data_IF_078029877315
#
_entry.id   IF_078029877315
#
_cell.length_a   1.000
_cell.length_b   1.000
_cell.length_c   1.000
_cell.angle_alpha   90.00
_cell.angle_beta   90.00
_cell.angle_gamma   90.00
#
_symmetry.space_group_name_H-M   'P 1'
#
loop_
_entity.id
_entity.type
_entity.pdbx_description
1 polymer ?
#
# COMPACT_ATOMS: atom_id res chain seq x y z
N UNK A 1 -25.36 13.97 -38.02
CA UNK A 1 -25.60 14.87 -36.29
C UNK A 1 -24.82 13.46 -35.86
N UNK A 2 -23.60 14.14 -35.29
CA UNK A 2 -23.14 12.78 -34.34
C UNK A 2 -23.80 13.31 -33.11
N UNK A 3 -23.94 12.08 -32.30
CA UNK A 3 -24.70 12.05 -30.90
C UNK A 3 -23.60 12.56 -30.11
N UNK A 4 -24.65 13.79 -29.64
CA UNK A 4 -23.84 14.56 -28.50
C UNK A 4 -23.33 13.60 -26.87
N UNK A 5 -22.42 13.71 -26.99
CA UNK A 5 -21.90 12.66 -25.95
C UNK A 5 -22.57 13.21 -24.18
N UNK A 6 -23.15 11.91 -24.45
CA UNK A 6 -24.15 11.88 -22.75
C UNK A 6 -22.99 11.97 -21.87
N UNK A 7 -22.68 12.76 -21.20
CA UNK A 7 -21.63 12.73 -19.81
C UNK A 7 -22.56 12.03 -18.82
N UNK A 8 -22.02 10.78 -18.04
CA UNK A 8 -22.58 9.98 -17.49
C UNK A 8 -23.20 10.74 -16.33
N UNK A 9 -24.41 11.08 -15.62
CA UNK A 9 -24.95 12.39 -14.52
C UNK A 9 -24.01 11.71 -13.02
N UNK A 10 -23.74 13.06 -12.53
CA UNK A 10 -22.79 12.47 -11.31
C UNK A 10 -23.34 12.65 -10.14
N UNK A 11 -23.83 11.59 -9.57
CA UNK A 11 -24.33 11.21 -8.37
C UNK A 11 -23.74 11.52 -7.39
N UNK A 12 -22.84 11.86 -7.08
CA UNK A 12 -21.89 12.34 -5.86
C UNK A 12 -20.61 13.20 -6.17
N UNK A 13 -20.10 14.12 -5.77
CA UNK A 13 -19.13 15.08 -6.32
C UNK A 13 -18.08 15.13 -5.22
N UNK A 14 -17.39 15.43 -5.20
CA UNK A 14 -15.90 15.23 -3.95
C UNK A 14 -14.59 15.97 -4.34
N UNK A 15 -15.28 17.45 -4.77
CA UNK A 15 -13.84 17.85 -5.09
C UNK A 15 -12.62 18.10 -3.98
N UNK A 16 -11.68 17.57 -4.53
CA UNK A 16 -11.04 17.75 -6.17
C UNK A 16 -10.80 16.41 -5.92
N UNK A 17 -11.08 15.37 -5.50
CA UNK A 17 -10.95 13.87 -5.09
C UNK A 17 -11.49 12.63 -6.13
N UNK A 18 -13.10 12.51 -6.25
CA UNK A 18 -13.32 11.83 -6.98
C UNK A 18 -15.11 12.42 -7.36
N UNK A 19 -15.49 11.61 -8.29
CA UNK A 19 -16.99 11.69 -8.95
C UNK A 19 -17.14 10.32 -8.92
N UNK A 20 -18.27 10.26 -8.77
CA UNK A 20 -19.55 8.52 -8.81
C UNK A 20 -20.59 9.15 -9.87
N UNK A 21 -20.72 8.46 -10.79
CA UNK A 21 -21.64 8.72 -11.43
C UNK A 21 -22.93 7.50 -11.51
N UNK A 22 -24.04 8.07 -11.75
CA UNK A 22 -25.70 7.11 -12.00
C UNK A 22 -25.35 5.82 -11.69
N UNK A 23 -24.47 5.43 -12.93
CA UNK A 23 -24.41 4.20 -13.67
C UNK A 23 -23.13 3.64 -13.14
N UNK A 24 -22.71 3.71 -11.24
CA UNK A 24 -21.73 3.26 -10.99
C UNK A 24 -20.23 3.38 -11.26
N UNK A 25 -20.25 4.10 -12.17
CA UNK A 25 -18.48 4.50 -12.39
C UNK A 25 -18.05 5.26 -11.40
N UNK A 26 -16.67 5.40 -11.01
CA UNK A 26 -15.69 5.73 -10.51
C UNK A 26 -15.47 7.17 -11.03
N UNK A 27 -14.63 8.10 -10.94
CA UNK A 27 -13.56 8.89 -11.00
C UNK A 27 -12.75 9.27 -10.32
N UNK A 28 -11.56 8.79 -10.40
CA UNK A 28 -10.39 9.38 -8.85
C UNK A 28 -10.25 10.19 -9.40
N UNK A 29 -9.91 11.57 -9.74
CA UNK A 29 -9.63 13.04 -9.86
C UNK A 29 -8.40 13.46 -9.07
N UNK A 30 -7.84 12.57 -8.10
CA UNK A 30 -6.77 12.67 -7.29
C UNK A 30 -5.74 11.51 -7.15
N UNK A 31 -4.54 11.44 -5.95
CA UNK A 31 -4.19 10.25 -5.99
C UNK A 31 -4.35 9.15 -6.92
N UNK A 32 -4.11 9.27 -8.06
CA UNK A 32 -4.18 8.49 -9.23
C UNK A 32 -2.43 8.39 -9.74
N UNK A 33 -1.89 9.16 -9.44
CA UNK A 33 -0.45 8.67 -9.80
C UNK A 33 0.27 7.16 -8.98
N UNK A 34 1.42 6.56 -9.87
CA UNK A 34 1.98 5.13 -8.91
C UNK A 34 2.88 5.24 -10.17
N UNK A 35 3.99 5.35 -9.03
CA UNK A 35 5.64 4.64 -9.11
C UNK A 35 5.51 2.91 -9.11
N UNK A 36 6.62 2.76 -9.88
CA UNK A 36 6.59 1.25 -9.57
C UNK A 36 7.98 1.00 -8.47
N UNK A 37 7.97 -0.01 -7.94
CA UNK A 37 8.28 -0.96 -6.97
C UNK A 37 10.39 -0.65 -8.24
N UNK A 38 11.16 -0.78 -6.74
CA UNK A 38 12.46 -1.15 -7.79
C UNK A 38 13.56 -0.04 -6.54
N UNK A 39 14.23 0.05 -7.04
CA UNK A 39 15.85 0.59 -6.33
C UNK A 39 15.31 2.33 -6.76
N UNK A 40 15.36 2.91 -5.42
CA UNK A 40 15.41 4.33 -5.63
C UNK A 40 16.50 5.12 -5.73
N UNK A 41 16.87 5.60 -6.91
CA UNK A 41 18.31 6.28 -7.37
C UNK A 41 18.76 7.48 -6.46
N UNK A 42 17.76 7.81 -5.17
CA UNK A 42 18.49 9.23 -4.14
C UNK A 42 18.97 8.18 -3.03
N UNK A 43 18.05 7.15 -2.31
CA UNK A 43 18.51 6.70 -1.05
C UNK A 43 18.74 5.17 -1.15
N UNK A 44 18.89 4.71 -2.35
CA UNK A 44 19.15 3.50 -2.66
C UNK A 44 18.00 2.60 -2.20
N UNK A 45 17.12 2.68 -1.77
CA UNK A 45 16.01 1.56 -0.61
C UNK A 45 15.45 0.72 -1.95
N UNK A 46 15.69 -0.12 -1.43
CA UNK A 46 14.64 -1.32 -2.19
C UNK A 46 13.34 -1.66 -2.05
N UNK A 47 12.47 -1.17 -3.17
CA UNK A 47 10.99 -1.27 -2.75
C UNK A 47 10.87 -2.67 -3.72
N UNK A 48 9.56 -3.74 -2.97
CA UNK A 48 9.05 -5.06 -3.82
C UNK A 48 7.75 -4.75 -3.64
N UNK A 49 6.72 -4.96 -4.71
CA UNK A 49 5.23 -5.36 -4.39
C UNK A 49 4.99 -6.62 -4.17
N UNK A 50 4.27 -7.36 -2.93
CA UNK A 50 4.01 -8.44 -2.40
C UNK A 50 2.47 -8.28 -2.66
N UNK A 51 2.10 -9.61 -2.18
CA UNK A 51 1.08 -10.05 -2.16
C UNK A 51 0.20 -10.73 -0.68
N UNK A 52 -0.51 -10.08 -0.28
CA UNK A 52 -0.47 -10.48 1.48
C UNK A 52 -1.77 -12.06 1.51
N UNK A 53 -2.98 -11.03 1.04
CA UNK A 53 -4.00 -11.81 0.57
C UNK A 53 -4.58 -12.26 -0.53
N UNK A 54 -4.53 -13.33 -1.63
CA UNK A 54 -4.69 -13.75 -3.08
C UNK A 54 -5.81 -13.54 -3.02
N UNK A 55 -7.10 -13.97 -1.89
CA UNK A 55 -8.18 -14.31 -2.49
C UNK A 55 -9.40 -12.59 -2.11
N UNK A 56 -8.52 -11.73 -1.40
CA UNK A 56 -9.03 -10.16 -1.54
C UNK A 56 -8.21 -9.36 -2.46
N UNK A 57 -7.08 -9.78 -3.03
CA UNK A 57 -6.11 -9.18 -3.56
C UNK A 57 -5.56 -7.98 -2.90
N UNK A 58 -5.47 -8.06 -1.33
CA UNK A 58 -4.73 -6.88 -0.59
C UNK A 58 -3.11 -7.36 -0.78
N UNK A 59 -2.62 -6.28 -1.21
CA UNK A 59 -1.25 -5.93 -1.38
C UNK A 59 -0.52 -5.01 -0.29
N UNK A 60 0.75 -4.52 -0.34
CA UNK A 60 1.97 -4.19 0.38
C UNK A 60 2.78 -3.65 -0.86
N UNK A 61 3.06 -2.58 -0.26
CA UNK A 61 4.93 -2.37 -0.66
C UNK A 61 6.02 -2.52 0.74
N UNK A 62 6.94 -3.37 0.42
CA UNK A 62 7.64 -3.75 1.17
C UNK A 62 8.98 -2.89 0.91
N UNK A 63 9.76 -2.25 1.66
CA UNK A 63 10.62 -1.38 1.58
C UNK A 63 12.17 -1.71 2.52
N UNK A 64 13.05 -1.47 2.22
CA UNK A 64 14.25 -1.83 2.63
C UNK A 64 15.81 -1.19 2.55
N UNK A 65 16.57 -1.36 3.44
CA UNK A 65 17.79 -0.41 2.87
C UNK A 65 18.43 -1.04 2.42
N UNK A 66 19.35 -0.65 1.37
CA UNK A 66 20.35 -1.53 0.31
C UNK A 66 21.43 -1.93 1.10
N UNK A 67 21.40 -1.97 2.23
CA UNK A 67 22.32 -2.61 3.13
C UNK A 67 22.73 -3.78 3.41
N UNK A 68 24.07 -4.68 3.21
CA UNK A 68 24.24 -6.20 3.57
C UNK A 68 24.53 -6.51 4.95
N UNK A 69 23.90 -5.89 6.07
CA UNK A 69 23.80 -6.31 7.20
C UNK A 69 23.34 -7.38 8.09
N UNK A 70 23.81 -8.45 8.33
CA UNK A 70 23.20 -10.07 8.77
C UNK A 70 22.33 -9.19 10.21
N UNK A 71 22.35 -8.27 10.54
CA UNK A 71 21.36 -7.10 11.50
C UNK A 71 19.77 -7.12 10.99
N UNK A 72 18.95 -7.51 12.17
CA UNK A 72 17.89 -7.74 11.66
C UNK A 72 17.01 -6.09 12.31
N UNK A 73 16.83 -5.42 11.06
CA UNK A 73 16.05 -4.18 11.70
C UNK A 73 14.41 -4.03 12.00
N UNK A 74 14.03 -2.91 12.80
CA UNK A 74 12.79 -2.79 13.29
C UNK A 74 11.94 -2.68 11.99
N UNK A 75 10.82 -2.27 12.32
CA UNK A 75 9.71 -2.80 11.38
C UNK A 75 8.12 -1.52 11.92
N UNK A 76 8.05 -0.86 10.11
CA UNK A 76 6.87 0.16 10.31
C UNK A 76 6.10 -0.70 9.80
N UNK A 77 4.66 -0.35 10.21
CA UNK A 77 3.60 -0.60 8.88
C UNK A 77 2.66 0.58 9.01
N UNK A 78 2.55 1.09 7.74
CA UNK A 78 2.12 2.20 7.31
C UNK A 78 1.31 1.77 6.37
N UNK A 79 0.31 2.74 6.29
CA UNK A 79 -1.47 2.73 5.86
C UNK A 79 -1.45 3.97 5.11
N UNK A 80 -1.13 4.36 4.01
CA UNK A 80 -1.40 5.50 3.36
C UNK A 80 -2.92 6.36 3.79
N UNK A 81 -2.75 7.68 3.52
CA UNK A 81 -4.00 8.71 3.44
C UNK A 81 -4.56 8.32 2.16
N UNK A 82 -5.57 9.60 1.75
CA UNK A 82 -6.28 9.68 0.94
C UNK A 82 -8.11 9.66 1.41
N UNK A 83 -8.28 9.46 2.57
CA UNK A 83 -9.03 9.54 3.19
C UNK A 83 -10.26 8.35 3.02
N UNK A 84 -9.93 7.38 2.94
CA UNK A 84 -10.35 5.89 2.36
C UNK A 84 -10.89 5.99 0.84
N UNK A 85 -10.87 7.07 0.23
CA UNK A 85 -10.79 7.14 -1.38
C UNK A 85 -10.26 6.72 -2.35
N UNK A 86 -8.62 7.75 -2.43
CA UNK A 86 -7.71 8.16 -3.15
C UNK A 86 -6.71 7.13 -2.83
N UNK A 87 -5.48 7.41 -3.57
CA UNK A 87 -4.19 6.96 -3.30
C UNK A 87 -3.94 5.58 -3.61
N UNK A 88 -2.68 5.18 -3.07
CA UNK A 88 -2.25 3.83 -3.13
C UNK A 88 -0.80 3.56 -2.34
N UNK A 89 -0.22 2.31 -2.18
CA UNK A 89 1.12 2.09 -1.68
C UNK A 89 1.91 2.57 -2.35
N UNK A 90 1.67 2.98 -3.97
CA UNK A 90 2.35 3.39 -4.94
C UNK A 90 2.52 4.55 -5.58
N UNK A 91 1.49 5.57 -4.64
CA UNK A 91 1.50 7.19 -4.79
C UNK A 91 2.95 7.69 -4.77
N UNK A 92 3.45 8.77 -5.62
CA UNK A 92 4.71 9.34 -5.32
C UNK A 92 5.20 9.79 -4.31
N UNK A 93 4.09 10.68 -3.23
CA UNK A 93 3.91 11.33 -2.49
C UNK A 93 4.19 10.48 -1.07
N UNK A 94 3.45 9.06 -0.83
CA UNK A 94 3.83 8.09 0.27
C UNK A 94 5.13 7.12 -0.05
N UNK A 95 5.21 6.95 -1.29
CA UNK A 95 6.56 6.20 -1.64
C UNK A 95 7.97 6.81 -1.52
N UNK A 96 8.05 8.12 -1.87
CA UNK A 96 9.06 9.36 -1.47
C UNK A 96 9.35 9.49 -0.20
N UNK A 97 8.42 9.62 0.64
CA UNK A 97 8.46 9.94 2.02
C UNK A 97 8.92 8.46 2.78
N UNK A 98 8.06 7.65 2.33
CA UNK A 98 8.67 5.69 3.00
C UNK A 98 10.71 5.87 2.17
N UNK A 99 10.57 5.83 1.49
CA UNK A 99 12.18 5.98 1.30
C UNK A 99 12.98 6.52 2.02
N UNK A 100 12.58 7.64 2.39
CA UNK A 100 13.84 8.68 3.22
C UNK A 100 13.38 8.55 4.74
N UNK A 101 12.22 7.57 4.77
CA UNK A 101 12.06 7.38 6.28
C UNK A 101 12.97 5.74 6.56
N UNK A 102 12.56 5.31 5.68
CA UNK A 102 13.54 3.89 5.44
C UNK A 102 15.29 4.04 5.22
N UNK A 103 15.76 4.98 4.72
CA UNK A 103 17.07 5.71 5.32
C UNK A 103 17.58 5.97 6.23
N UNK A 104 17.01 6.80 6.61
CA UNK A 104 17.15 7.73 7.70
C UNK A 104 17.25 7.47 9.16
N UNK A 105 15.82 5.73 9.24
CA UNK A 105 16.34 5.56 10.37
C UNK A 105 16.41 4.36 10.37
N UNK A 106 17.09 3.91 9.06
CA UNK A 106 17.46 2.31 9.24
C UNK A 106 16.09 0.89 9.75
N UNK A 107 15.01 0.83 8.88
CA UNK A 107 14.27 0.63 9.40
C UNK A 107 13.32 -0.20 7.85
N UNK A 108 12.60 -1.68 8.00
CA UNK A 108 12.13 -1.98 6.97
C UNK A 108 10.75 -1.72 7.09
N UNK A 109 9.91 -1.06 6.33
CA UNK A 109 8.40 -0.13 5.96
C UNK A 109 7.62 -1.53 5.22
N UNK A 110 6.33 -1.39 5.64
CA UNK A 110 5.54 -2.30 4.69
C UNK A 110 4.44 -1.10 4.39
N UNK A 111 3.84 -0.67 3.34
CA UNK A 111 3.10 -0.07 3.33
C UNK A 111 2.01 -0.68 2.82
N UNK A 112 0.74 -0.52 3.22
CA UNK A 112 -0.30 -1.69 2.47
C UNK A 112 -1.19 -1.04 1.95
N UNK A 113 -1.47 -1.53 0.84
CA UNK A 113 -2.60 -1.08 -0.24
C UNK A 113 -4.16 -1.69 0.20
N UNK A 114 -5.02 -0.95 0.78
CA UNK A 114 -6.04 -0.83 1.75
C UNK A 114 -6.83 -0.83 0.35
N UNK A 115 -8.32 -1.15 -0.04
CA UNK A 115 -9.44 -1.11 -0.72
C UNK A 115 -9.78 0.14 -0.19
N UNK A 116 -10.17 0.92 -1.42
CA UNK A 116 -10.86 2.11 -1.35
C UNK A 116 -12.10 2.37 -1.27
N UNK A 117 -12.88 2.96 -0.80
CA UNK A 117 -14.59 3.62 -1.14
C UNK A 117 -13.98 4.04 -2.40
N UNK A 118 -15.81 4.36 -3.08
CA UNK A 118 -16.94 3.76 -2.62
C UNK A 118 -16.77 2.45 -3.08
N UNK A 119 -16.31 1.69 -3.91
CA UNK A 119 -16.19 0.16 -4.22
C UNK A 119 -15.88 -0.35 -3.02
N UNK A 120 -15.52 -0.07 -1.93
CA UNK A 120 -15.12 -1.07 -0.92
C UNK A 120 -15.46 -0.20 0.63
N UNK A 121 -16.79 0.11 0.87
CA UNK A 121 -17.23 0.86 2.04
C UNK A 121 -16.07 0.66 3.12
N UNK A 122 -15.89 1.52 3.80
CA UNK A 122 -16.32 1.07 5.46
C UNK A 122 -17.06 0.02 6.06
N UNK A 123 -16.44 -0.98 6.93
CA UNK A 123 -15.11 -0.75 7.66
C UNK A 123 -13.86 -1.56 6.78
N UNK A 124 -14.41 -1.81 4.89
CA UNK A 124 -13.73 -2.29 4.20
C UNK A 124 -11.92 -2.32 4.72
N UNK A 125 -11.55 -1.09 5.04
CA UNK A 125 -9.94 -1.11 4.75
C UNK A 125 -9.84 -1.13 6.61
N UNK A 126 -10.32 -1.17 7.36
CA UNK A 126 -10.11 -1.67 8.54
C UNK A 126 -10.19 -2.80 8.76
N UNK A 127 -10.48 -3.41 7.94
CA UNK A 127 -10.66 -5.34 8.04
C UNK A 127 -9.09 -5.29 7.06
N UNK A 128 -8.67 -4.84 6.01
CA UNK A 128 -7.50 -4.99 5.03
C UNK A 128 -6.00 -4.74 6.27
N UNK A 129 -6.51 -3.65 6.66
CA UNK A 129 -5.15 -3.13 7.61
C UNK A 129 -5.57 -4.28 8.83
N UNK A 130 -6.22 -4.48 9.19
CA UNK A 130 -6.41 -5.78 10.56
C UNK A 130 -5.84 -7.20 9.56
N UNK A 131 -6.22 -7.62 8.63
CA UNK A 131 -5.54 -9.00 7.82
C UNK A 131 -4.03 -8.80 7.62
N UNK A 132 -3.77 -7.48 7.35
CA UNK A 132 -2.02 -7.19 6.82
C UNK A 132 -0.97 -7.24 8.38
N UNK A 133 -1.74 -6.68 9.37
CA UNK A 133 -1.52 -6.91 10.57
C UNK A 133 -0.99 -8.49 10.82
N UNK A 134 -1.92 -9.21 11.07
CA UNK A 134 -2.51 -10.49 11.41
C UNK A 134 -1.21 -11.31 10.30
N UNK A 135 -1.52 -10.96 9.41
CA UNK A 135 -0.55 -11.72 7.71
C UNK A 135 1.07 -11.43 8.27
N UNK A 136 1.49 -10.40 9.26
CA UNK A 136 3.23 -9.69 9.43
C UNK A 136 3.44 -10.22 10.54
N UNK A 137 2.23 -10.24 11.27
CA UNK A 137 2.47 -10.80 13.36
C UNK A 137 2.69 -12.64 12.65
N UNK A 138 2.36 -13.00 11.86
CA UNK A 138 2.19 -14.82 11.58
C UNK A 138 4.09 -14.98 11.18
N UNK A 139 4.43 -14.17 10.55
CA UNK A 139 6.28 -14.43 9.99
C UNK A 139 6.95 -14.64 11.57
N UNK A 140 6.39 -14.64 12.82
CA UNK A 140 7.03 -15.00 14.05
C UNK A 140 6.95 -16.59 14.73
N UNK A 141 5.87 -16.83 13.66
CA UNK A 141 5.89 -18.40 14.21
C UNK A 141 6.45 -19.07 12.63
N UNK A 142 7.26 -20.33 13.05
CA UNK A 142 7.55 -20.99 12.50
C UNK A 142 6.22 -21.96 12.19
N UNK A 143 5.90 -21.49 11.18
CA UNK A 143 4.69 -22.57 10.67
C UNK A 143 5.21 -22.66 8.98
N UNK A 144 5.48 -23.87 8.32
CA UNK A 144 5.31 -23.79 6.97
C UNK A 144 4.47 -23.96 6.14
N UNK A 145 3.63 -22.37 6.07
CA UNK A 145 2.96 -22.92 5.03
C UNK A 145 3.77 -21.37 3.89
N UNK A 146 3.16 -21.70 2.94
CA UNK A 146 3.98 -21.40 1.44
C UNK A 146 4.01 -20.05 0.79
N UNK A 147 3.12 -19.28 1.82
CA UNK A 147 3.56 -18.03 1.33
C UNK A 147 3.97 -16.87 2.10
N UNK A 148 4.82 -17.14 2.93
CA UNK A 148 5.76 -16.39 3.40
C UNK A 148 6.33 -15.52 2.77
N UNK A 149 6.60 -14.19 3.08
CA UNK A 149 7.59 -13.26 2.51
C UNK A 149 9.25 -13.60 2.84
N UNK A 150 9.94 -14.01 2.45
CA UNK A 150 11.48 -14.91 3.28
C UNK A 150 12.60 -13.36 4.07
N UNK A 151 11.72 -12.12 3.16
CA UNK A 151 12.44 -11.09 3.75
C UNK A 151 12.35 -10.92 4.90
N UNK A 152 10.61 -10.63 5.18
CA UNK A 152 10.67 -10.40 6.64
C UNK A 152 10.76 -11.05 7.74
N UNK A 153 11.03 -12.43 7.15
CA UNK A 153 11.65 -13.69 8.81
C UNK A 153 13.41 -13.47 8.28
N UNK A 154 13.80 -12.92 7.71
CA UNK A 154 15.51 -13.13 7.56
C UNK A 154 15.62 -11.06 8.27
N UNK A 155 14.66 -10.49 7.38
CA UNK A 155 15.18 -8.99 8.02
C UNK A 155 14.80 -8.00 9.04
N UNK A 156 13.47 -8.85 9.43
CA UNK A 156 12.64 -7.86 10.62
C UNK A 156 12.98 -8.73 11.94
N UNK A 157 13.74 -7.63 13.39
CA UNK A 157 13.82 -7.78 14.29
C UNK A 157 11.91 -7.56 14.76
N UNK A 158 11.19 -8.37 15.02
CA UNK A 158 10.20 -8.52 15.70
C UNK A 158 10.14 -7.89 17.47
N UNK A 159 11.58 -7.75 17.98
CA UNK A 159 11.69 -7.44 19.43
C UNK A 159 11.61 -5.73 19.66
N UNK A 160 12.22 -5.43 18.39
CA UNK A 160 12.20 -3.67 18.64
C UNK A 160 10.93 -3.14 18.32
N UNK A 161 10.00 -2.49 19.11
CA UNK A 161 9.11 -1.83 18.72
C UNK A 161 9.30 -0.73 18.98
#
# INVERSE_FOLDING_TARGET
MDPIPTYPEISIDVPPYLRVHKNGTIERLAGIHVVPPGIDPQTKVISKDITIIPKTGLTARLYSPNNSTSKKLPLIIYFHGGAYCISSASDPLYHNSLNKLVLEANIIAISVNYRLAPEHPLPTAYNDSWEALQWIASHTIENHEENHENLIKERVDFNKV
#
